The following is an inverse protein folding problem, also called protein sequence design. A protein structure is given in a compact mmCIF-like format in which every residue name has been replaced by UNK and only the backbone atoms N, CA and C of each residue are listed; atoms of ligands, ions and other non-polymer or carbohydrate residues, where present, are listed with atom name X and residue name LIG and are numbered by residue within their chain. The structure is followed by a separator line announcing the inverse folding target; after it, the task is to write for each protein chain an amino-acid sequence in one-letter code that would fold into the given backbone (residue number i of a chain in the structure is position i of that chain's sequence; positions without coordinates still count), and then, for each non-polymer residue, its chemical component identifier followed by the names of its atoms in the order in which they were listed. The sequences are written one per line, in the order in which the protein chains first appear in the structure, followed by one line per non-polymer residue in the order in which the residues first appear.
data_IF_211496365556
#
_entry.id   IF_211496365556
#
_cell.length_a   1.000
_cell.length_b   1.000
_cell.length_c   1.000
_cell.angle_alpha   90.00
_cell.angle_beta   90.00
_cell.angle_gamma   90.00
#
_symmetry.space_group_name_H-M   'P 1'
#
loop_
_entity.id
_entity.type
_entity.pdbx_description
1 polymer ?
#
# COMPACT_ATOMS: atom_id res chain seq x y z
N UNK A 1 5.66 -0.93 -8.62
CA UNK A 1 4.70 -0.75 -7.53
C UNK A 1 4.17 0.68 -7.50
N UNK A 2 3.06 0.87 -6.80
CA UNK A 2 2.48 2.19 -6.63
C UNK A 2 3.06 2.83 -5.38
N UNK A 3 3.26 4.11 -5.45
CA UNK A 3 3.86 4.83 -4.33
C UNK A 3 2.78 5.34 -3.39
N UNK A 4 3.20 6.06 -2.37
CA UNK A 4 2.33 6.62 -1.38
C UNK A 4 1.26 7.50 -2.03
N UNK A 5 0.01 7.26 -1.67
CA UNK A 5 -1.17 8.01 -2.11
C UNK A 5 -1.66 7.61 -3.51
N UNK A 6 -0.96 6.73 -4.19
CA UNK A 6 -1.46 6.22 -5.44
C UNK A 6 -2.44 5.13 -5.15
N UNK A 7 -3.35 4.88 -6.08
CA UNK A 7 -4.31 3.81 -5.89
C UNK A 7 -3.62 2.47 -5.93
N UNK A 8 -4.12 1.56 -5.19
CA UNK A 8 -3.52 0.27 -5.11
C UNK A 8 -4.46 -0.79 -5.62
N UNK A 9 -3.90 -1.73 -6.32
CA UNK A 9 -4.63 -2.85 -6.78
C UNK A 9 -4.73 -3.87 -5.65
N UNK A 10 -3.63 -4.02 -4.91
CA UNK A 10 -3.55 -4.88 -3.75
C UNK A 10 -2.40 -4.41 -2.88
N UNK A 11 -2.19 -5.06 -1.74
CA UNK A 11 -1.17 -4.63 -0.76
C UNK A 11 0.25 -4.73 -1.28
N UNK A 12 0.51 -5.76 -2.04
CA UNK A 12 1.85 -6.02 -2.53
C UNK A 12 2.13 -5.24 -3.80
N UNK A 13 1.13 -4.50 -4.22
CA UNK A 13 1.21 -3.63 -5.36
C UNK A 13 1.81 -2.28 -4.93
N UNK A 14 1.84 -2.07 -3.64
CA UNK A 14 2.35 -0.84 -3.07
C UNK A 14 3.84 -0.96 -2.74
N UNK A 15 4.57 0.12 -2.96
CA UNK A 15 6.00 0.19 -2.69
C UNK A 15 6.26 0.24 -1.19
N UNK A 16 7.51 -0.01 -0.79
CA UNK A 16 7.91 0.06 0.59
C UNK A 16 7.16 -0.92 1.46
N UNK A 17 6.79 -0.46 2.62
CA UNK A 17 6.05 -1.27 3.55
C UNK A 17 4.61 -0.76 3.61
N UNK A 18 4.19 -0.12 2.54
CA UNK A 18 2.85 0.41 2.44
C UNK A 18 1.88 -0.72 2.15
N UNK A 19 0.65 -0.51 2.50
CA UNK A 19 -0.38 -1.47 2.31
C UNK A 19 -1.48 -0.85 1.48
N UNK A 20 -2.46 -1.62 1.12
CA UNK A 20 -3.50 -1.15 0.30
C UNK A 20 -4.74 -0.84 1.10
N UNK A 21 -5.13 0.39 1.09
CA UNK A 21 -6.34 0.83 1.71
C UNK A 21 -6.96 1.90 0.81
N UNK A 22 -7.36 1.44 -0.37
CA UNK A 22 -7.85 2.33 -1.41
C UNK A 22 -6.68 2.89 -2.19
N UNK A 23 -5.78 3.47 -1.44
CA UNK A 23 -4.54 4.00 -1.92
C UNK A 23 -3.43 3.33 -1.14
N UNK A 24 -2.23 3.44 -1.65
CA UNK A 24 -1.08 2.91 -0.98
C UNK A 24 -0.73 3.78 0.18
N UNK A 25 -0.94 3.26 1.35
CA UNK A 25 -0.70 3.94 2.57
C UNK A 25 -0.30 2.94 3.61
N UNK A 26 0.44 3.35 4.56
CA UNK A 26 0.84 2.46 5.59
C UNK A 26 -0.24 2.39 6.65
N UNK A 27 -0.70 1.21 6.88
CA UNK A 27 -1.73 0.93 7.84
C UNK A 27 -1.12 0.73 9.23
N UNK A 28 -1.93 0.29 10.17
CA UNK A 28 -1.43 0.03 11.52
C UNK A 28 -0.80 -1.36 11.54
N UNK A 29 -1.48 -2.29 10.90
CA UNK A 29 -1.01 -3.65 10.80
C UNK A 29 -0.16 -3.80 9.55
N UNK A 30 0.98 -4.50 9.67
CA UNK A 30 1.84 -4.74 8.54
C UNK A 30 1.31 -5.88 7.66
N UNK A 31 0.84 -5.51 6.49
CA UNK A 31 0.28 -6.46 5.54
C UNK A 31 1.36 -7.39 5.00
N UNK A 32 2.57 -6.87 4.93
CA UNK A 32 3.69 -7.60 4.43
C UNK A 32 4.45 -8.21 5.58
#
# INVERSE_FOLDING_TARGET
CAVTHEKCSDDYDCCGSLCCVGICAKTIAPCK
#
